data_IF_478771014337
#
_entry.id   IF_478771014337
#
_cell.length_a   1.000
_cell.length_b   1.000
_cell.length_c   1.000
_cell.angle_alpha   90.00
_cell.angle_beta   90.00
_cell.angle_gamma   90.00
#
_symmetry.space_group_name_H-M   'P 1'
#
loop_
_entity.id
_entity.type
_entity.pdbx_description
1 polymer ?
#
# COMPACT_ATOMS: atom_id res chain seq x y z
N UNK A 1 30.29 -20.86 60.84
CA UNK A 1 30.62 -20.67 59.54
C UNK A 1 29.61 -20.00 58.48
N UNK A 2 29.29 -19.02 58.20
CA UNK A 2 28.74 -18.40 56.72
C UNK A 2 28.64 -19.04 55.64
N UNK A 3 27.35 -19.98 55.13
CA UNK A 3 26.88 -19.85 54.29
C UNK A 3 25.79 -19.41 53.85
N UNK A 4 25.05 -18.15 53.45
CA UNK A 4 24.03 -17.34 53.29
C UNK A 4 24.12 -15.96 52.20
N UNK A 5 24.93 -16.26 50.60
CA UNK A 5 24.15 -15.64 50.24
C UNK A 5 24.54 -15.51 48.31
N UNK A 6 23.69 -16.81 48.19
CA UNK A 6 23.86 -17.28 46.65
C UNK A 6 22.18 -17.52 45.70
N UNK A 7 20.86 -17.25 46.59
CA UNK A 7 20.25 -17.76 45.87
C UNK A 7 19.38 -16.44 45.46
N UNK A 8 19.60 -15.19 45.66
CA UNK A 8 18.87 -13.84 45.34
C UNK A 8 18.96 -13.27 43.92
N UNK A 9 19.10 -13.94 43.36
CA UNK A 9 19.88 -13.42 41.57
C UNK A 9 18.78 -13.88 40.33
N UNK A 10 18.33 -15.50 41.27
CA UNK A 10 17.46 -16.01 40.04
C UNK A 10 15.70 -15.54 39.93
N UNK A 11 15.21 -14.94 40.76
CA UNK A 11 14.10 -14.15 40.99
C UNK A 11 14.30 -12.80 40.24
N UNK A 12 15.45 -12.31 40.32
CA UNK A 12 15.85 -10.84 39.51
C UNK A 12 16.07 -11.11 37.62
N UNK A 13 16.45 -12.10 37.85
CA UNK A 13 17.09 -12.19 36.41
C UNK A 13 15.48 -12.20 35.44
N UNK A 14 14.71 -13.33 36.35
CA UNK A 14 13.29 -13.52 35.74
C UNK A 14 12.37 -12.29 35.51
N UNK A 15 12.20 -11.19 36.78
CA UNK A 15 11.54 -10.22 36.41
C UNK A 15 12.04 -9.84 35.46
N UNK A 16 13.51 -9.42 35.13
CA UNK A 16 14.48 -8.92 34.09
C UNK A 16 13.54 -9.02 32.62
N UNK A 17 13.77 -10.42 33.07
CA UNK A 17 13.53 -11.31 31.44
C UNK A 17 12.12 -10.97 31.18
N UNK A 18 11.11 -11.06 32.08
CA UNK A 18 9.52 -10.85 31.70
C UNK A 18 9.44 -9.08 31.62
N UNK A 19 9.84 -8.33 31.76
CA UNK A 19 9.82 -7.20 31.47
C UNK A 19 10.13 -6.55 30.18
N UNK A 20 11.77 -7.22 29.71
CA UNK A 20 12.10 -7.45 28.20
C UNK A 20 11.49 -7.84 27.41
N UNK A 21 10.75 -8.78 27.66
CA UNK A 21 9.46 -9.44 26.41
C UNK A 21 8.35 -8.36 26.58
N UNK A 22 8.13 -8.17 27.84
CA UNK A 22 6.76 -7.32 27.72
C UNK A 22 7.09 -6.17 26.94
N UNK A 23 8.99 -5.02 26.69
CA UNK A 23 9.11 -4.04 26.68
C UNK A 23 8.77 -4.44 24.97
N UNK A 24 9.72 -5.58 24.61
CA UNK A 24 9.73 -5.78 23.08
C UNK A 24 8.53 -6.26 22.36
N UNK A 25 6.85 -6.91 23.32
CA UNK A 25 5.86 -6.64 22.54
C UNK A 25 5.23 -5.70 22.51
N UNK A 26 5.78 -4.32 23.21
CA UNK A 26 4.61 -3.23 22.79
C UNK A 26 5.57 -2.08 21.60
N UNK A 27 6.73 -2.60 20.80
CA UNK A 27 7.43 -1.90 19.68
C UNK A 27 5.89 -2.21 18.43
N UNK A 28 4.95 -1.56 18.35
CA UNK A 28 3.92 -1.19 17.37
C UNK A 28 4.95 -0.60 16.56
N UNK A 29 4.73 -1.69 15.32
CA UNK A 29 5.43 -1.60 14.20
C UNK A 29 4.85 -0.52 13.21
N UNK A 30 5.42 0.55 13.18
CA UNK A 30 4.68 2.09 12.18
C UNK A 30 4.67 1.53 10.69
N UNK A 31 3.25 1.18 10.27
CA UNK A 31 3.19 0.69 9.25
C UNK A 31 3.18 2.20 8.48
N UNK A 32 4.38 2.44 7.46
CA UNK A 32 3.83 3.29 6.42
C UNK A 32 2.86 3.64 5.50
N UNK A 33 2.25 4.64 6.13
CA UNK A 33 0.92 4.90 4.98
C UNK A 33 1.50 4.13 3.12
N UNK A 34 0.66 3.33 3.12
CA UNK A 34 -0.02 3.03 2.06
C UNK A 34 0.45 3.83 0.57
N UNK A 35 1.99 3.72 -0.47
CA UNK A 35 1.63 4.60 -1.36
C UNK A 35 0.05 4.24 -2.61
N UNK A 36 -0.80 5.25 -2.61
CA UNK A 36 -1.71 5.48 -3.49
C UNK A 36 -1.33 5.66 -4.87
N UNK A 37 -1.54 5.26 -6.15
CA UNK A 37 -1.44 5.41 -7.62
C UNK A 37 -2.79 5.21 -8.20
N UNK A 38 -3.40 6.39 -8.65
CA UNK A 38 -4.50 6.04 -9.88
C UNK A 38 -4.05 5.98 -11.36
N UNK A 39 -4.72 5.01 -12.11
CA UNK A 39 -4.42 4.88 -13.18
C UNK A 39 -5.84 5.76 -13.94
N UNK A 40 -5.78 7.29 -14.32
CA UNK A 40 -6.58 7.72 -15.40
C UNK A 40 -7.13 7.82 -16.65
N UNK A 41 -7.56 7.06 -17.07
CA UNK A 41 -7.78 6.96 -18.79
C UNK A 41 -8.81 6.61 -19.18
N UNK A 42 -8.55 6.21 -20.41
CA UNK A 42 -9.47 5.15 -21.27
C UNK A 42 -9.58 3.55 -21.08
N UNK A 43 -9.98 3.40 -22.02
CA UNK A 43 -9.92 1.71 -22.60
C UNK A 43 -8.98 0.92 -22.12
N UNK A 44 -7.85 1.46 -22.27
CA UNK A 44 -6.42 1.02 -22.14
C UNK A 44 -6.11 0.78 -20.98
N UNK A 45 -6.75 1.76 -20.36
CA UNK A 45 -6.60 2.34 -18.72
C UNK A 45 -7.94 0.91 -17.89
N UNK A 46 -8.36 1.50 -18.38
CA UNK A 46 -9.62 0.10 -17.97
C UNK A 46 -9.71 -1.38 -18.56
N UNK A 47 -9.01 -1.32 -19.01
CA UNK A 47 -8.72 -2.96 -19.37
C UNK A 47 -9.87 -3.66 -20.09
N UNK A 48 -10.20 -3.00 -21.07
CA UNK A 48 -11.32 -3.24 -21.88
C UNK A 48 -11.09 -4.74 -23.13
N UNK A 49 -11.91 -5.57 -22.81
CA UNK A 49 -11.91 -6.83 -22.97
C UNK A 49 -10.80 -8.09 -23.13
N UNK A 50 -10.57 -7.29 -21.50
CA UNK A 50 -9.43 -8.16 -20.55
C UNK A 50 -9.97 -8.84 -19.82
N UNK A 51 -10.08 -10.04 -19.24
CA UNK A 51 -10.57 -10.91 -18.15
C UNK A 51 -9.81 -10.28 -16.33
N UNK A 52 -11.29 -10.12 -15.27
CA UNK A 52 -10.63 -9.45 -14.09
C UNK A 52 -9.02 -9.76 -13.95
N UNK A 53 -8.29 -8.25 -12.93
CA UNK A 53 -6.77 -9.14 -12.67
C UNK A 53 -6.01 -9.33 -13.83
N UNK A 54 -6.18 -9.10 -15.84
CA UNK A 54 -5.39 -8.81 -16.48
C UNK A 54 -5.09 -7.09 -16.75
N UNK A 55 -5.99 -6.55 -16.17
CA UNK A 55 -5.63 -4.77 -16.83
C UNK A 55 -4.46 -3.96 -16.00
N UNK A 56 -4.04 -2.78 -16.96
CA UNK A 56 -2.94 -2.38 -16.46
C UNK A 56 -2.40 -2.38 -15.06
N UNK A 57 -3.32 -1.58 -14.83
CA UNK A 57 -3.52 -1.45 -13.15
C UNK A 57 -2.74 -2.50 -12.37
N UNK A 58 -3.54 -3.81 -12.36
CA UNK A 58 -3.38 -4.63 -11.89
C UNK A 58 -2.28 -5.63 -11.97
N UNK A 59 -1.49 -5.83 -13.09
CA UNK A 59 -0.44 -5.99 -13.48
C UNK A 59 0.91 -4.61 -12.80
N UNK A 60 0.56 -3.68 -12.86
CA UNK A 60 1.45 -2.29 -12.27
C UNK A 60 1.41 -2.40 -10.77
N UNK A 61 0.32 -3.01 -10.28
CA UNK A 61 -0.18 -2.87 -8.97
C UNK A 61 1.12 -4.66 -8.39
N UNK A 62 0.91 -5.43 -9.18
CA UNK A 62 1.31 -6.96 -9.21
C UNK A 62 3.06 -6.26 -9.15
N UNK A 63 3.46 -5.64 -9.94
CA UNK A 63 5.04 -6.01 -10.23
C UNK A 63 5.72 -4.92 -9.05
N UNK A 64 5.10 -3.82 -9.13
CA UNK A 64 5.37 -3.31 -7.92
C UNK A 64 5.54 -3.53 -6.56
N UNK A 65 4.39 -4.38 -6.08
CA UNK A 65 5.10 -5.42 -5.22
C UNK A 65 5.86 -6.29 -5.00
N UNK A 66 6.40 -7.07 -6.03
CA UNK A 66 7.45 -8.00 -6.23
C UNK A 66 8.56 -6.93 -6.16
N UNK A 67 8.34 -5.84 -6.54
CA UNK A 67 9.99 -5.24 -5.95
C UNK A 67 9.81 -4.71 -4.31
N UNK A 68 8.68 -5.05 -3.70
CA UNK A 68 8.97 -4.49 -2.28
C UNK A 68 8.56 -3.33 -2.14
N UNK A 69 7.62 -2.68 -2.67
CA UNK A 69 6.86 -1.30 -2.23
C UNK A 69 5.19 -2.19 -2.27
N UNK A 70 5.12 -1.03 -0.89
CA UNK A 70 3.81 -0.81 -0.38
C UNK A 70 2.72 0.12 -1.32
N UNK A 71 2.55 -0.66 -2.37
CA UNK A 71 1.70 0.42 -3.04
C UNK A 71 0.20 -0.39 -3.32
N UNK A 72 -1.01 0.49 -3.71
CA UNK A 72 -2.17 -0.01 -4.28
C UNK A 72 -2.37 1.25 -5.27
N UNK A 73 -2.73 0.56 -6.31
CA UNK A 73 -3.16 1.26 -7.73
C UNK A 73 -4.62 1.38 -8.38
N UNK A 74 -5.03 2.19 -8.42
CA UNK A 74 -6.74 2.33 -8.42
C UNK A 74 -6.84 2.41 -10.06
N UNK A 75 -7.72 1.71 -10.23
CA UNK A 75 -8.33 2.11 -11.69
C UNK A 75 -9.31 2.64 -12.46
N UNK A 76 -9.33 3.88 -12.20
CA UNK A 76 -9.67 4.84 -12.72
C UNK A 76 -10.24 5.27 -14.56
N UNK A 77 -10.04 4.31 -15.23
CA UNK A 77 -10.09 3.94 -16.44
C UNK A 77 -11.69 3.89 -17.40
N UNK A 78 -12.28 4.44 -17.89
CA UNK A 78 -13.42 4.68 -18.45
C UNK A 78 -13.26 4.24 -19.60
N UNK A 79 -13.65 3.05 -20.21
CA UNK A 79 -13.57 2.99 -22.01
C UNK A 79 -14.26 3.83 -22.70
N UNK A 80 -13.63 4.60 -23.84
CA UNK A 80 -14.08 5.71 -24.55
C UNK A 80 -14.35 7.54 -24.20
N UNK A 81 -13.48 6.98 -23.09
CA UNK A 81 -12.97 8.16 -22.84
C UNK A 81 -12.72 9.15 -23.76
N UNK A 82 -12.76 10.61 -23.89
CA UNK A 82 -12.33 11.37 -24.69
C UNK A 82 -11.56 12.57 -23.31
N UNK A 83 -10.45 13.11 -24.08
CA UNK A 83 -9.71 14.28 -23.43
C UNK A 83 -11.10 15.19 -22.45
N UNK A 84 -11.81 15.47 -23.05
CA UNK A 84 -12.88 16.31 -22.27
C UNK A 84 -13.89 15.49 -21.34
N UNK A 85 -14.02 13.87 -21.62
CA UNK A 85 -14.62 13.55 -20.81
C UNK A 85 -13.94 13.10 -19.33
N UNK A 86 -12.59 12.70 -19.80
CA UNK A 86 -11.67 12.82 -18.41
C UNK A 86 -11.58 13.82 -17.48
N UNK A 87 -11.89 15.24 -18.51
CA UNK A 87 -11.52 16.32 -17.43
C UNK A 87 -13.11 17.14 -16.81
N UNK A 88 -14.41 16.43 -16.82
CA UNK A 88 -15.63 16.60 -16.48
C UNK A 88 -15.41 15.61 -15.08
N UNK A 89 -15.00 14.61 -15.02
CA UNK A 89 -14.71 13.85 -14.23
C UNK A 89 -13.38 13.41 -12.88
N UNK A 90 -12.04 14.27 -13.63
CA UNK A 90 -11.05 14.33 -12.89
C UNK A 90 -10.87 14.19 -11.18
N UNK A 91 -11.98 15.75 -10.78
CA UNK A 91 -11.98 15.28 -9.45
C UNK A 91 -12.54 14.54 -8.79
N UNK A 92 -13.85 13.54 -9.05
CA UNK A 92 -14.17 12.26 -8.17
C UNK A 92 -13.66 11.48 -8.59
N UNK A 93 -12.88 11.54 -9.68
CA UNK A 93 -11.78 9.88 -10.29
C UNK A 93 -10.41 9.93 -9.55
N UNK A 94 -10.26 11.04 -8.93
CA UNK A 94 -8.51 10.98 -8.13
C UNK A 94 -9.03 11.25 -6.41
N UNK A 95 -8.99 10.15 -6.07
CA UNK A 95 -9.56 10.43 -4.19
C UNK A 95 -8.23 12.01 -3.84
N UNK A 96 -8.82 12.19 -2.74
CA UNK A 96 -7.64 12.90 -1.44
C UNK A 96 -6.63 11.36 -1.05
N UNK A 97 -5.72 12.05 -0.81
CA UNK A 97 -4.12 10.70 -0.50
C UNK A 97 -3.84 10.37 -2.02
N UNK A 98 -4.36 10.21 -2.79
CA UNK A 98 -3.44 9.70 -4.23
C UNK A 98 -2.23 10.75 -4.41
N UNK A 99 -1.33 9.93 -4.60
CA UNK A 99 0.40 10.50 -4.48
C UNK A 99 1.01 10.75 -5.55
N UNK A 100 0.20 9.63 -6.63
CA UNK A 100 0.54 9.69 -8.34
C UNK A 100 -0.36 9.62 -9.07
N UNK A 101 -0.53 10.39 -10.20
CA UNK A 101 -1.57 9.65 -11.37
C UNK A 101 -0.78 9.58 -12.48
N UNK A 102 -1.42 8.41 -13.14
CA UNK A 102 -0.95 8.09 -14.46
C UNK A 102 -2.02 8.72 -15.55
N UNK A 103 -1.63 9.41 -16.55
CA UNK A 103 -3.30 10.23 -16.98
C UNK A 103 -2.69 9.49 -18.49
N UNK A 104 -3.54 8.50 -18.95
CA UNK A 104 -3.84 8.49 -20.06
C UNK A 104 -5.15 8.45 -20.98
N UNK A 105 -5.06 9.88 -21.72
CA UNK A 105 -6.15 9.98 -22.55
C UNK A 105 -6.09 10.57 -23.74
N UNK A 106 -6.68 10.64 -24.32
CA UNK A 106 -6.75 11.35 -25.86
C UNK A 106 -6.76 10.09 -27.34
N UNK A 107 -7.18 8.88 -27.26
CA UNK A 107 -7.01 8.33 -28.62
C UNK A 107 -8.40 8.07 -28.89
N UNK A 108 -9.77 8.84 -28.06
CA UNK A 108 -10.94 8.68 -28.01
C UNK A 108 -11.23 10.02 -29.25
N UNK A 109 -10.44 11.16 -28.96
CA UNK A 109 -10.24 12.53 -29.64
C UNK A 109 -10.04 12.55 -30.78
N UNK A 110 -9.91 11.50 -31.65
CA UNK A 110 -9.29 11.52 -32.68
C UNK A 110 -10.08 11.11 -33.94
#
# INVERSE_FOLDING_TARGET
MAFKHRFAAAPVVFAALILFLGLCGAISSARAATFTIVGFGDSLMAGYSLAPGQGFTDRLQAALRAKGLDVTVANAGVSGDTSSGGLARLDWSVPDGTRLVILELGANDM
#
